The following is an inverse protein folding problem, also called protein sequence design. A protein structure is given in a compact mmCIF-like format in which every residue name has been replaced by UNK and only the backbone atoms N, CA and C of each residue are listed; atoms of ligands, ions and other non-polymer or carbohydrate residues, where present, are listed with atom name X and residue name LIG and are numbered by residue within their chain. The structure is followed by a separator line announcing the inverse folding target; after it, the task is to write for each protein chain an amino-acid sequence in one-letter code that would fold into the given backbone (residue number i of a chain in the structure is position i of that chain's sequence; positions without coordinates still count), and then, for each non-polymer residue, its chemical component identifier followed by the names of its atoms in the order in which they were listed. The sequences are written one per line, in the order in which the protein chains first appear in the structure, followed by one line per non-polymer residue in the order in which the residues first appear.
data_IF_280686461954
#
_entry.id   IF_280686461954
#
_cell.length_a   1.000
_cell.length_b   1.000
_cell.length_c   1.000
_cell.angle_alpha   90.00
_cell.angle_beta   90.00
_cell.angle_gamma   90.00
#
_symmetry.space_group_name_H-M   'P 1'
#
loop_
_entity.id
_entity.type
_entity.pdbx_description
1 polymer ?
#
# COMPACT_ATOMS: atom_id res chain seq x y z
N UNK A 1 6.61 -4.77 27.29
CA UNK A 1 6.78 -5.41 25.66
C UNK A 1 7.16 -4.90 24.82
N UNK A 2 7.96 -5.68 23.92
CA UNK A 2 8.60 -5.26 23.25
C UNK A 2 7.46 -4.79 22.46
N UNK A 3 7.55 -3.52 21.12
CA UNK A 3 6.91 -2.92 20.55
C UNK A 3 6.32 -3.68 19.07
N UNK A 4 7.41 -4.15 18.61
CA UNK A 4 7.58 -5.63 17.52
C UNK A 4 6.70 -7.12 18.29
N UNK A 5 7.08 -7.06 19.29
CA UNK A 5 5.53 -8.69 19.65
C UNK A 5 4.44 -7.88 19.37
N UNK A 6 4.31 -7.02 19.66
CA UNK A 6 3.16 -6.42 20.11
C UNK A 6 2.10 -5.97 18.62
N UNK A 7 3.06 -5.38 17.39
CA UNK A 7 2.19 -5.09 16.15
C UNK A 7 2.61 -6.62 15.56
N UNK A 8 3.37 -7.75 15.66
CA UNK A 8 3.05 -9.16 15.48
C UNK A 8 1.83 -9.66 16.16
N UNK A 9 1.09 -9.44 17.42
CA UNK A 9 0.11 -9.59 18.15
C UNK A 9 -1.06 -9.18 17.18
N UNK A 10 -0.99 -7.93 17.01
CA UNK A 10 -2.19 -7.17 16.38
C UNK A 10 -2.79 -7.69 14.79
N UNK A 11 -1.03 -7.85 14.12
CA UNK A 11 -1.35 -8.46 12.60
C UNK A 11 -1.74 -9.72 13.41
N UNK A 12 -1.33 -10.59 14.02
CA UNK A 12 -2.17 -12.08 13.84
C UNK A 12 -3.76 -12.49 14.45
N UNK A 13 -4.06 -11.31 15.67
CA UNK A 13 -5.50 -11.03 15.81
C UNK A 13 -6.23 -10.20 14.25
N UNK A 14 -5.66 -9.81 13.82
CA UNK A 14 -6.22 -9.15 12.46
C UNK A 14 -6.62 -9.65 11.20
N UNK A 15 -5.66 -10.56 11.84
CA UNK A 15 -5.55 -11.94 10.39
C UNK A 15 -6.91 -12.97 10.53
N UNK A 16 -6.95 -13.01 11.57
CA UNK A 16 -7.50 -14.29 12.24
C UNK A 16 -9.29 -13.77 11.99
N UNK A 17 -9.45 -12.62 12.40
CA UNK A 17 -10.89 -12.02 12.60
C UNK A 17 -11.06 -11.43 10.91
N UNK A 18 -10.32 -11.33 10.30
CA UNK A 18 -10.89 -10.97 8.93
C UNK A 18 -10.57 -12.23 8.09
N UNK A 19 -9.99 -13.32 8.27
CA UNK A 19 -9.76 -14.76 7.13
C UNK A 19 -8.31 -14.51 6.15
N UNK A 20 -7.63 -13.56 6.70
CA UNK A 20 -6.49 -13.34 6.26
C UNK A 20 -5.07 -14.79 6.28
N UNK A 21 -5.10 -14.58 4.98
CA UNK A 21 -3.54 -15.97 5.38
C UNK A 21 -2.08 -15.73 5.08
N UNK A 22 -1.51 -14.69 5.39
CA UNK A 22 0.06 -14.06 5.42
C UNK A 22 0.66 -14.37 6.57
N UNK A 23 1.78 -14.83 6.16
CA UNK A 23 3.10 -14.22 7.24
C UNK A 23 3.53 -12.87 6.88
N UNK A 24 3.94 -12.73 8.47
CA UNK A 24 4.73 -11.05 8.98
C UNK A 24 6.41 -11.31 8.83
N UNK A 25 7.25 -10.54 8.16
CA UNK A 25 8.89 -10.71 8.36
C UNK A 25 8.89 -9.34 8.28
N UNK A 26 10.04 -9.34 9.46
CA UNK A 26 10.45 -8.05 9.79
C UNK A 26 12.29 -7.78 8.48
N UNK A 27 12.32 -8.39 7.69
CA UNK A 27 13.41 -8.44 7.01
C UNK A 27 12.96 -8.09 5.35
N UNK A 28 13.18 -6.52 5.12
CA UNK A 28 12.78 -5.96 3.90
C UNK A 28 13.95 -6.76 2.46
N UNK A 29 12.72 -7.33 2.08
CA UNK A 29 12.97 -7.72 0.31
C UNK A 29 14.12 -6.64 -0.01
N UNK A 30 15.24 -7.29 -1.13
CA UNK A 30 16.28 -6.32 -1.36
C UNK A 30 15.08 -5.25 -2.50
N UNK A 31 16.08 -3.92 -2.41
CA UNK A 31 14.88 -2.95 -2.88
C UNK A 31 14.26 -2.16 -2.51
N UNK A 32 13.74 -3.03 -1.49
CA UNK A 32 12.66 -2.31 -0.71
C UNK A 32 13.13 -1.57 0.92
N UNK A 33 14.67 -1.66 0.97
CA UNK A 33 15.31 -0.85 2.10
C UNK A 33 14.53 0.46 2.82
N UNK A 34 14.18 1.56 2.07
CA UNK A 34 13.35 2.62 2.01
C UNK A 34 12.25 2.85 2.83
N UNK A 35 11.48 1.61 2.38
CA UNK A 35 10.02 1.48 2.74
C UNK A 35 9.78 1.50 4.33
N UNK A 36 8.70 1.37 4.54
CA UNK A 36 7.94 1.60 6.38
C UNK A 36 7.60 -0.24 5.95
N UNK A 37 6.86 -0.54 5.04
CA UNK A 37 6.07 -1.79 4.84
C UNK A 37 6.28 -1.97 3.20
N UNK A 38 5.95 -3.54 3.38
CA UNK A 38 5.30 -3.58 1.42
C UNK A 38 4.55 -5.11 1.95
N UNK A 39 3.93 -5.59 1.05
CA UNK A 39 2.81 -6.54 0.83
C UNK A 39 3.26 -7.22 -0.42
N UNK A 40 3.80 -8.43 -0.39
CA UNK A 40 4.18 -9.41 -1.34
C UNK A 40 3.04 -10.19 -1.76
N UNK A 41 2.82 -10.15 -3.18
CA UNK A 41 1.28 -10.78 -3.71
C UNK A 41 1.88 -12.24 -3.86
N UNK A 42 3.23 -12.42 -4.58
CA UNK A 42 3.87 -13.70 -4.43
C UNK A 42 3.82 -14.90 -3.67
N UNK A 43 4.56 -14.32 -2.74
CA UNK A 43 5.22 -14.95 -1.24
C UNK A 43 4.26 -14.71 -0.35
N UNK A 44 2.91 -14.02 -0.30
CA UNK A 44 1.81 -13.59 0.90
C UNK A 44 2.43 -13.20 2.15
N UNK A 45 3.57 -12.49 2.08
CA UNK A 45 4.13 -11.96 2.94
C UNK A 45 4.02 -10.35 3.13
N UNK A 46 3.53 -9.94 4.60
CA UNK A 46 3.90 -8.85 4.96
C UNK A 46 4.96 -8.42 5.33
N UNK A 47 5.85 -7.43 4.85
CA UNK A 47 7.53 -7.06 5.75
C UNK A 47 6.65 -5.76 5.97
N UNK A 48 7.68 -5.01 7.54
CA UNK A 48 7.69 -4.09 8.01
C UNK A 48 8.84 -3.97 8.24
N UNK A 49 10.02 -2.71 8.11
CA UNK A 49 10.95 -2.33 8.33
C UNK A 49 11.50 -2.12 9.62
N UNK A 50 11.42 -2.70 10.41
CA UNK A 50 11.49 -2.32 11.92
C UNK A 50 12.93 -1.37 12.24
N UNK A 51 13.43 -1.55 11.43
CA UNK A 51 15.26 -0.22 11.63
C UNK A 51 14.21 1.38 11.32
N UNK A 52 13.21 1.23 10.38
CA UNK A 52 12.60 2.80 10.03
C UNK A 52 11.64 2.56 11.12
N UNK A 53 10.63 1.97 11.69
CA UNK A 53 9.35 1.93 12.34
C UNK A 53 9.92 2.03 13.90
N UNK A 54 11.15 1.91 14.22
CA UNK A 54 11.25 2.15 16.03
C UNK A 54 11.36 3.09 16.57
N UNK A 55 11.56 4.10 15.66
CA UNK A 55 11.60 5.69 15.70
C UNK A 55 10.52 6.05 16.14
N UNK A 56 9.54 5.78 15.34
CA UNK A 56 8.30 5.93 15.25
C UNK A 56 7.50 5.70 16.33
N UNK A 57 6.24 6.66 17.10
CA UNK A 57 5.22 6.98 17.73
C UNK A 57 4.28 5.20 17.32
N UNK A 58 4.18 4.75 18.31
CA UNK A 58 2.84 3.54 17.92
C UNK A 58 1.53 3.70 17.14
N UNK A 59 1.01 5.11 17.11
CA UNK A 59 0.26 5.22 16.24
C UNK A 59 0.55 4.95 14.56
N UNK A 60 1.56 5.60 14.52
CA UNK A 60 2.40 5.63 13.00
C UNK A 60 2.97 4.41 12.97
N UNK A 61 3.62 3.77 13.89
CA UNK A 61 4.27 1.70 13.34
C UNK A 61 2.79 0.90 13.03
N UNK A 62 1.22 1.32 14.20
CA UNK A 62 -0.01 0.90 13.16
C UNK A 62 -0.33 1.36 12.20
N UNK A 63 -0.16 2.41 12.24
CA UNK A 63 0.11 3.07 10.83
C UNK A 63 0.04 1.95 9.57
N UNK A 64 0.81 1.69 9.51
CA UNK A 64 2.10 0.79 8.16
C UNK A 64 1.67 -0.11 8.50
N UNK A 65 1.34 -1.00 9.69
CA UNK A 65 0.68 -2.07 10.20
C UNK A 65 -0.69 -2.34 9.06
N UNK A 66 -1.38 -1.47 9.39
CA UNK A 66 -2.65 -1.58 9.15
C UNK A 66 -2.91 -1.29 7.35
N UNK A 67 -1.61 -0.49 6.86
CA UNK A 67 -1.86 -0.04 5.54
C UNK A 67 -1.84 -1.41 4.79
N UNK A 68 -0.42 -2.12 4.69
CA UNK A 68 -0.21 -3.05 4.48
C UNK A 68 -0.87 -4.27 4.81
N UNK A 69 -1.72 -4.39 5.74
CA UNK A 69 -3.07 -5.65 6.00
C UNK A 69 -4.21 -5.39 5.29
N UNK A 70 -4.13 -4.32 4.52
CA UNK A 70 -5.08 -3.74 3.79
C UNK A 70 -4.92 -3.97 2.68
N UNK A 71 -3.50 -3.91 2.17
CA UNK A 71 -3.28 -4.64 0.48
C UNK A 71 -3.25 -6.16 0.93
N UNK A 72 -3.11 -6.87 1.82
CA UNK A 72 -3.34 -8.36 1.63
C UNK A 72 -4.71 -8.72 1.45
N UNK A 73 -5.83 -7.83 2.59
CA UNK A 73 -7.45 -7.90 1.80
C UNK A 73 -7.73 -7.56 0.64
N UNK A 74 -6.97 -6.95 0.00
CA UNK A 74 -7.36 -6.52 -1.33
C UNK A 74 -7.15 -7.65 -2.12
N UNK A 75 -6.05 -8.03 -2.28
CA UNK A 75 -5.33 -9.16 -2.52
C UNK A 75 -6.17 -10.09 -2.21
N UNK A 76 -6.16 -10.44 -1.36
CA UNK A 76 -6.92 -12.06 -1.11
C UNK A 76 -8.72 -12.55 -1.32
N UNK A 77 -9.24 -10.83 -0.88
CA UNK A 77 -10.51 -11.02 -0.77
C UNK A 77 -11.45 -9.75 -2.13
N UNK A 78 -10.31 -9.93 -3.04
CA UNK A 78 -10.70 -8.36 -3.97
C UNK A 78 -12.25 -7.96 -3.87
N UNK A 79 -13.09 -9.32 -3.66
CA UNK A 79 -14.83 -9.26 -4.16
C UNK A 79 -15.50 -8.33 -3.46
N UNK A 80 -14.95 -7.83 -2.27
CA UNK A 80 -15.13 -6.99 -1.21
C UNK A 80 -15.04 -5.42 -1.10
N UNK A 81 -13.99 -5.23 -2.72
CA UNK A 81 -13.93 -4.12 -2.52
C UNK A 81 -14.93 -3.35 -4.37
N UNK A 82 -15.29 -2.37 -4.23
CA UNK A 82 -15.75 -1.33 -5.21
C UNK A 82 -14.55 -1.93 -6.87
N UNK A 83 -15.63 -2.09 -7.81
CA UNK A 83 -15.06 -2.47 -9.29
C UNK A 83 -13.55 -1.48 -9.80
N UNK A 84 -13.57 -0.51 -9.35
CA UNK A 84 -12.87 0.08 -10.03
C UNK A 84 -11.54 0.25 -9.10
N UNK A 85 -11.72 -0.14 -7.95
CA UNK A 85 -10.54 -0.32 -6.81
C UNK A 85 -9.68 -1.56 -7.25
N UNK A 86 -10.48 -3.07 -7.48
CA UNK A 86 -10.38 -4.24 -8.82
C UNK A 86 -9.12 -4.11 -9.72
N UNK A 87 -10.01 -2.88 -10.17
CA UNK A 87 -9.11 -2.84 -11.65
C UNK A 87 -7.75 -2.41 -11.62
N UNK A 88 -7.61 -1.38 -10.35
CA UNK A 88 -6.38 -0.45 -10.19
C UNK A 88 -5.41 -1.45 -9.81
N UNK A 89 -5.42 -2.86 -8.90
CA UNK A 89 -4.68 -3.81 -8.33
C UNK A 89 -4.06 -4.41 -9.17
N UNK A 90 -3.50 -4.90 -10.50
CA UNK A 90 -2.73 -5.44 -11.20
C UNK A 90 -1.61 -3.95 -11.88
N UNK A 91 -2.27 -3.04 -11.26
CA UNK A 91 -0.69 -1.94 -12.12
C UNK A 91 -0.17 -1.23 -10.59
N UNK A 92 1.19 -0.90 -10.51
CA UNK A 92 1.81 -0.08 -10.09
C UNK A 92 2.39 0.87 -10.78
N UNK A 93 2.32 1.86 -9.87
CA UNK A 93 3.75 3.28 -10.69
C UNK A 93 4.12 3.95 -9.55
N UNK A 94 5.16 4.12 -9.85
CA UNK A 94 6.16 4.53 -9.05
C UNK A 94 6.52 6.03 -8.96
N UNK A 95 7.08 6.80 -8.09
CA UNK A 95 7.27 8.96 -8.86
C UNK A 95 8.29 9.02 -9.63
N UNK A 96 8.61 7.91 -10.16
CA UNK A 96 9.98 8.18 -10.85
C UNK A 96 9.58 7.28 -12.80
N UNK A 97 8.10 7.71 -12.66
CA UNK A 97 7.30 6.85 -13.62
C UNK A 97 7.53 5.26 -13.77
N UNK A 98 8.20 4.57 -13.17
CA UNK A 98 8.63 3.25 -13.16
C UNK A 98 7.28 2.28 -12.85
N UNK A 99 6.73 1.96 -13.85
CA UNK A 99 5.00 1.53 -13.68
C UNK A 99 5.55 -0.53 -13.71
N UNK A 100 4.53 -0.98 -13.23
CA UNK A 100 4.33 -2.70 -13.33
C UNK A 100 2.95 -2.78 -13.71
N UNK A 101 2.57 -3.90 -14.43
CA UNK A 101 1.15 -4.12 -14.24
C UNK A 101 1.80 -6.48 -13.69
N UNK A 102 0.76 -6.77 -13.77
CA UNK A 102 0.05 -8.30 -13.45
C UNK A 102 -0.72 -8.60 -14.53
N UNK A 103 0.24 -9.78 -15.53
CA UNK A 103 -0.41 -10.32 -16.65
C UNK A 103 -0.21 -11.63 -16.66
N UNK A 104 -0.83 -13.27 -16.04
CA UNK A 104 -0.72 -14.05 -16.37
C UNK A 104 0.11 -14.68 -14.85
N UNK A 105 -0.11 -13.95 -13.95
CA UNK A 105 0.35 -14.01 -12.50
C UNK A 105 2.22 -13.69 -12.59
N UNK A 106 2.52 -12.83 -13.41
CA UNK A 106 3.70 -12.42 -13.72
C UNK A 106 3.77 -10.82 -13.69
N UNK A 107 4.54 -10.38 -12.90
CA UNK A 107 5.25 -8.54 -12.73
C UNK A 107 5.59 -8.46 -14.35
N UNK A 108 5.02 -7.38 -14.81
CA UNK A 108 6.04 -6.71 -16.02
C UNK A 108 6.59 -5.23 -15.83
N UNK A 109 7.69 -5.15 -16.24
CA UNK A 109 8.11 -4.06 -15.58
C UNK A 109 8.66 -2.79 -16.65
N UNK A 110 8.05 -1.85 -17.13
CA UNK A 110 8.24 -0.75 -17.94
C UNK A 110 8.25 1.08 -17.51
N UNK A 111 9.03 2.43 -18.09
CA UNK A 111 8.60 3.07 -17.07
C UNK A 111 8.36 4.04 -18.72
N UNK A 112 7.45 5.06 -17.84
CA UNK A 112 6.44 5.83 -18.12
C UNK A 112 7.47 7.35 -18.21
N UNK A 113 7.25 8.43 -19.67
CA UNK A 113 7.86 9.23 -19.45
C UNK A 113 6.33 10.41 -19.25
N UNK A 114 7.00 11.63 -18.47
CA UNK A 114 6.23 12.47 -17.58
C UNK A 114 7.33 13.01 -16.52
N UNK A 115 6.66 13.91 -15.72
CA UNK A 115 6.74 14.66 -14.50
C UNK A 115 6.96 13.69 -13.32
N UNK A 116 7.72 13.91 -12.72
CA UNK A 116 7.85 13.11 -11.39
C UNK A 116 6.81 13.84 -10.24
N UNK A 117 5.99 15.09 -10.47
CA UNK A 117 5.20 15.61 -9.69
C UNK A 117 3.66 15.13 -10.10
N UNK A 118 3.46 14.23 -11.71
CA UNK A 118 2.39 14.25 -11.86
C UNK A 118 2.40 12.44 -11.28
N UNK A 119 3.22 11.83 -11.59
CA UNK A 119 3.47 10.37 -11.03
C UNK A 119 3.63 10.45 -9.67
N UNK A 120 4.09 11.01 -8.87
CA UNK A 120 3.98 11.62 -7.16
C UNK A 120 2.32 11.11 -6.85
N UNK A 121 1.78 12.43 -7.60
CA UNK A 121 0.59 12.56 -7.24
C UNK A 121 -0.39 11.11 -8.05
N UNK A 122 -0.13 11.06 -9.13
CA UNK A 122 -0.68 9.28 -9.53
C UNK A 122 -0.49 8.51 -8.36
N UNK A 123 0.42 8.53 -8.12
CA UNK A 123 0.75 7.09 -6.83
C UNK A 123 0.18 7.34 -5.55
N UNK A 124 0.28 8.54 -5.13
CA UNK A 124 -0.38 8.68 -3.61
C UNK A 124 -2.22 8.34 -3.77
N UNK A 125 -2.67 9.07 -5.12
CA UNK A 125 -4.38 8.69 -5.33
C UNK A 125 -4.41 7.57 -5.97
N UNK A 126 -3.75 6.88 -6.21
CA UNK A 126 -3.62 5.01 -6.56
C UNK A 126 -5.04 5.01 -5.75
N UNK A 127 -6.08 3.97 -6.50
CA UNK A 127 -7.57 3.68 -5.71
C UNK A 127 -6.88 2.54 -4.21
N UNK A 128 -6.35 1.73 -4.71
CA UNK A 128 -6.18 1.02 -3.28
C UNK A 128 -5.37 1.57 -2.36
N UNK A 129 -4.21 2.41 -3.02
CA UNK A 129 -3.42 3.41 -2.28
C UNK A 129 -4.05 4.13 -1.02
N UNK A 130 -5.08 4.76 -1.72
CA UNK A 130 -6.17 5.54 -0.74
C UNK A 130 -7.02 4.80 0.21
N UNK A 131 -7.46 3.38 -0.40
CA UNK A 131 -8.24 2.56 0.67
C UNK A 131 -7.29 2.06 1.96
N UNK A 132 -6.25 1.98 1.07
CA UNK A 132 -5.10 1.33 2.41
C UNK A 132 -5.25 2.71 3.57
N UNK A 133 -4.28 3.73 3.32
CA UNK A 133 -4.61 4.92 3.87
C UNK A 133 -5.44 5.07 4.59
N UNK A 134 -6.71 5.39 3.92
CA UNK A 134 -7.64 5.18 4.69
C UNK A 134 -8.45 4.39 6.38
N UNK A 135 -8.17 3.12 5.08
CA UNK A 135 -8.54 2.15 6.58
C UNK A 135 -7.11 2.12 7.76
N UNK A 136 -6.05 2.33 7.21
CA UNK A 136 -5.30 2.54 8.39
C UNK A 136 -5.51 3.25 9.25
N UNK A 137 -5.80 5.01 8.94
CA UNK A 137 -6.25 5.81 9.47
C UNK A 137 -7.36 5.17 10.67
N UNK A 138 -8.19 4.90 10.07
CA UNK A 138 -9.54 4.79 11.13
C UNK A 138 -9.18 3.69 11.83
N UNK A 139 -8.45 2.92 11.69
CA UNK A 139 -7.98 1.10 12.45
C UNK A 139 -7.32 1.99 13.58
N UNK A 140 -6.07 2.70 13.40
CA UNK A 140 -5.32 3.79 14.27
C UNK A 140 -5.66 4.48 14.79
N UNK A 141 -6.79 5.53 14.42
CA UNK A 141 -8.17 6.35 15.13
C UNK A 141 -8.82 5.60 16.80
N UNK A 142 -9.70 4.39 16.10
CA UNK A 142 -10.32 3.49 16.99
C UNK A 142 -9.51 3.05 18.44
N UNK A 143 -8.40 2.97 18.17
CA UNK A 143 -7.64 1.51 19.03
C UNK A 143 -6.49 2.81 19.81
N UNK A 144 -6.02 4.17 19.30
CA UNK A 144 -5.00 4.70 20.04
C UNK A 144 -5.55 6.34 19.82
N UNK A 145 -6.57 6.61 19.87
CA UNK A 145 -7.18 8.08 19.43
C UNK A 145 -6.73 8.77 18.25
N UNK A 146 -7.38 10.32 18.35
CA UNK A 146 -6.44 11.18 17.11
C UNK A 146 -5.20 11.70 18.01
N UNK A 147 -4.26 12.02 16.67
CA UNK A 147 -3.19 12.95 17.38
C UNK A 147 -2.67 13.45 15.83
N UNK A 148 -1.89 14.79 16.32
CA UNK A 148 -1.72 14.96 15.30
C UNK A 148 -0.50 14.39 14.43
N UNK A 149 -0.25 13.50 14.79
CA UNK A 149 1.43 12.80 14.11
C UNK A 149 0.64 11.80 12.73
N UNK A 150 -0.49 11.50 13.80
CA UNK A 150 -1.51 10.09 12.59
C UNK A 150 -1.73 11.17 11.69
N UNK A 151 -2.15 13.10 11.81
CA UNK A 151 -3.09 13.66 10.91
C UNK A 151 -1.96 14.42 9.97
N UNK A 152 -1.18 14.12 10.42
CA UNK A 152 -0.03 14.68 9.44
C UNK A 152 0.70 13.57 8.61
N UNK A 153 0.64 11.91 9.36
CA UNK A 153 1.14 10.70 8.31
C UNK A 153 -0.22 10.82 7.28
N UNK A 154 -1.39 11.17 7.69
CA UNK A 154 -2.53 10.80 6.59
C UNK A 154 -2.11 11.88 5.57
N UNK A 155 -2.06 13.10 5.66
CA UNK A 155 -1.70 14.15 4.72
C UNK A 155 -0.71 13.77 3.78
N UNK A 156 0.31 13.65 4.11
CA UNK A 156 1.33 13.21 3.38
C UNK A 156 1.45 12.13 2.67
N UNK A 157 0.32 11.19 2.88
CA UNK A 157 0.21 9.68 2.28
C UNK A 157 -1.06 10.04 0.90
N UNK A 158 -1.83 11.40 1.03
CA UNK A 158 -2.99 11.81 0.22
C UNK A 158 -2.17 12.31 -1.14
N UNK A 159 -2.82 12.49 -1.93
CA UNK A 159 -2.30 13.40 -3.44
C UNK A 159 -2.87 14.82 -3.75
N UNK A 160 -2.06 15.50 -3.91
CA UNK A 160 -2.33 16.72 -3.68
C UNK A 160 -3.65 17.25 -4.55
N UNK A 161 -3.88 16.49 -5.85
CA UNK A 161 -5.12 16.88 -6.57
C UNK A 161 -5.46 15.07 -6.95
N UNK A 162 -6.69 15.03 -6.32
CA UNK A 162 -7.74 13.39 -6.61
C UNK A 162 -7.97 13.50 -8.40
N UNK A 163 -7.37 12.73 -8.93
CA UNK A 163 -7.41 11.99 -10.42
C UNK A 163 -8.66 11.27 -10.13
N UNK A 164 -9.78 12.00 -11.51
CA UNK A 164 -10.88 11.04 -11.75
C UNK A 164 -10.18 9.32 -12.27
N UNK A 165 -11.58 8.53 -12.00
CA UNK A 165 -11.55 7.22 -12.50
C UNK A 165 -10.93 6.80 -13.66
N UNK A 166 -11.76 8.32 -14.85
CA UNK A 166 -11.02 8.57 -16.33
C UNK A 166 -9.97 8.52 -16.49
N UNK A 167 -9.11 9.54 -15.61
CA UNK A 167 -7.51 10.24 -16.05
C UNK A 167 -6.66 8.36 -15.38
N UNK A 168 -7.54 8.00 -14.26
CA UNK A 168 -6.96 6.43 -13.82
C UNK A 168 -6.74 5.41 -14.95
N UNK A 169 -7.89 5.38 -15.76
CA UNK A 169 -8.15 4.42 -16.92
C UNK A 169 -7.41 4.98 -17.63
N UNK A 170 -7.49 6.53 -18.04
CA UNK A 170 -6.15 6.71 -19.52
C UNK A 170 -4.84 5.99 -18.79
N UNK A 171 -4.38 6.24 -17.48
CA UNK A 171 -3.00 5.90 -17.13
C UNK A 171 -2.93 4.46 -17.45
N UNK A 172 -3.90 3.69 -17.23
CA UNK A 172 -3.88 1.87 -17.17
C UNK A 172 -3.31 1.91 -18.55
N UNK A 173 -4.32 2.66 -19.30
CA UNK A 173 -3.64 2.28 -21.11
C UNK A 173 -2.55 2.71 -21.50
N UNK A 174 -1.95 3.83 -20.57
CA UNK A 174 -0.47 4.26 -21.24
C UNK A 174 0.66 3.22 -20.59
N UNK A 175 0.00 2.47 -19.11
CA UNK A 175 0.76 1.05 -18.92
C UNK A 175 1.07 0.18 -19.97
N UNK A 176 -0.41 -0.28 -20.19
CA UNK A 176 -0.39 -1.06 -21.03
C UNK A 176 0.30 -1.25 -22.56
N UNK A 177 -0.11 0.14 -22.93
CA UNK A 177 0.57 0.27 -24.34
C UNK A 177 2.14 0.05 -23.68
N UNK A 178 2.55 0.77 -23.24
CA UNK A 178 3.99 0.57 -22.81
C UNK A 178 4.86 -0.51 -22.65
N UNK A 179 4.08 -1.64 -22.41
CA UNK A 179 3.79 -2.80 -21.34
C UNK A 179 3.91 -3.74 -22.99
N UNK A 180 3.41 -3.59 -24.09
CA UNK A 180 2.97 -3.97 -25.30
C UNK A 180 4.11 -4.12 -26.36
N UNK A 181 4.95 -3.23 -26.15
CA UNK A 181 6.79 -3.05 -26.95
C UNK A 181 7.24 -3.75 -26.22
#
# INVERSE_FOLDING_TARGET
MDDEQTLETIAREFCAENGLHLALSWEMPAGYETAYGTYDIAENTLFLNWALLESLQRGQQSFYLFHELRHGMQYQQPEQFPPFLRESLPYVLLYDGTCFRLQDGVWRQGKLEGEEAYFTNAYLGFPYEMDANQFAYGQVRLRCGASEALERLLTRSSPEKLMTEEEYQQLFRRIDEKLAT
#
